data_IF_676834889328
#
_entry.id   IF_676834889328
#
_cell.length_a   1.000
_cell.length_b   1.000
_cell.length_c   1.000
_cell.angle_alpha   90.00
_cell.angle_beta   90.00
_cell.angle_gamma   90.00
#
_symmetry.space_group_name_H-M   'P 1'
#
loop_
_entity.id
_entity.type
_entity.pdbx_description
1 polymer ?
#
# COMPACT_ATOMS: atom_id res chain seq x y z
N UNK A 1 6.11 3.04 -8.58
CA UNK A 1 5.18 4.04 -8.16
C UNK A 1 3.42 3.40 -7.84
N UNK A 2 3.78 3.10 -6.72
CA UNK A 2 2.79 1.85 -6.43
C UNK A 2 1.69 2.71 -5.71
N UNK A 3 0.36 2.12 -5.69
CA UNK A 3 -0.88 2.81 -4.48
C UNK A 3 -0.86 1.81 -3.47
N UNK A 4 -1.71 2.28 -2.77
CA UNK A 4 -1.58 1.44 -1.26
C UNK A 4 -1.30 0.12 -1.40
N UNK A 5 -2.55 -0.32 -2.79
CA UNK A 5 -3.11 -1.73 -3.07
C UNK A 5 -1.54 -2.30 -3.10
N UNK A 6 -0.95 -1.74 -4.67
CA UNK A 6 0.36 -2.53 -4.96
C UNK A 6 1.64 -2.94 -4.02
N UNK A 7 1.28 -1.55 -2.58
CA UNK A 7 2.35 -1.57 -1.47
C UNK A 7 2.12 -2.60 -1.06
N UNK A 8 1.10 -2.51 -0.50
CA UNK A 8 1.27 -3.96 0.79
C UNK A 8 1.34 -5.14 0.70
N UNK A 9 1.60 -5.73 -1.39
CA UNK A 9 1.71 -6.89 -1.67
C UNK A 9 3.32 -6.65 -1.25
N UNK A 10 3.75 -5.32 -1.74
CA UNK A 10 5.63 -5.64 -1.78
C UNK A 10 6.11 -5.67 -0.52
N UNK A 11 5.10 -5.04 1.20
CA UNK A 11 5.57 -4.69 2.14
C UNK A 11 5.52 -6.12 1.98
N UNK A 12 4.87 -7.21 2.20
CA UNK A 12 4.41 -8.28 2.47
C UNK A 12 5.80 -9.60 2.06
N UNK A 13 5.88 -9.13 0.61
CA UNK A 13 6.87 -9.65 -0.16
C UNK A 13 8.58 -9.27 0.53
N UNK A 14 8.99 -8.31 0.89
CA UNK A 14 10.14 -7.74 1.76
C UNK A 14 10.02 -8.09 3.03
N UNK A 15 9.10 -8.71 3.85
CA UNK A 15 9.26 -8.92 5.15
C UNK A 15 9.50 -10.85 4.75
N UNK A 16 9.76 -11.13 3.77
CA UNK A 16 10.04 -12.69 3.92
C UNK A 16 11.78 -12.66 3.86
N UNK A 17 11.92 -14.35 4.45
CA UNK A 17 13.29 -14.67 4.86
C UNK A 17 13.92 -13.99 3.14
N UNK A 18 15.43 -13.51 3.01
CA UNK A 18 15.81 -13.68 2.19
C UNK A 18 15.95 -12.13 1.42
N UNK A 19 14.63 -11.21 2.13
CA UNK A 19 14.84 -9.59 1.84
C UNK A 19 15.66 -9.36 2.53
N UNK A 20 16.97 -9.18 2.71
CA UNK A 20 17.73 -8.69 3.81
C UNK A 20 18.79 -7.55 3.27
N UNK A 21 17.86 -6.99 2.33
CA UNK A 21 18.55 -5.24 1.78
C UNK A 21 17.21 -4.12 1.84
N UNK A 22 17.53 -3.23 2.38
CA UNK A 22 15.99 -2.44 2.31
C UNK A 22 15.76 -1.65 1.05
N UNK A 23 14.19 -2.41 0.72
CA UNK A 23 14.13 -1.99 -0.86
C UNK A 23 13.22 -0.69 -0.69
N UNK A 24 12.95 -0.52 -2.17
CA UNK A 24 12.61 1.16 -2.40
C UNK A 24 11.13 0.98 -1.99
N UNK A 25 10.71 0.83 -0.33
CA UNK A 25 9.40 1.36 -0.18
C UNK A 25 9.03 2.18 0.42
N UNK A 26 8.18 3.48 0.42
CA UNK A 26 8.56 4.52 1.41
C UNK A 26 7.15 4.65 1.67
N UNK A 27 6.74 5.91 3.00
CA UNK A 27 5.25 6.60 2.68
C UNK A 27 4.72 6.23 1.89
N UNK A 28 3.11 6.38 1.53
CA UNK A 28 2.34 7.01 1.20
C UNK A 28 2.20 8.47 1.01
N UNK A 29 2.31 9.07 1.54
CA UNK A 29 2.27 10.77 1.88
C UNK A 29 3.99 11.38 0.79
N UNK A 30 4.51 10.40 0.58
CA UNK A 30 5.66 10.51 -0.42
C UNK A 30 5.35 10.89 -1.57
N UNK A 31 4.54 10.64 -2.24
CA UNK A 31 4.10 10.36 -3.40
C UNK A 31 2.62 10.51 -3.78
N UNK A 32 1.57 10.63 -2.63
CA UNK A 32 0.01 11.07 -2.97
C UNK A 32 -0.34 11.77 -1.78
N UNK A 33 -0.75 12.82 -1.91
CA UNK A 33 -1.75 13.38 -0.97
C UNK A 33 -2.74 12.64 -0.31
N UNK A 34 -3.31 11.72 -0.95
CA UNK A 34 -4.41 11.08 -0.27
C UNK A 34 -4.24 9.75 -1.46
N UNK A 35 -4.19 8.49 -0.76
CA UNK A 35 -3.82 7.14 -0.80
C UNK A 35 -5.21 6.37 -1.37
N UNK A 36 -5.78 5.33 -1.55
CA UNK A 36 -6.59 4.37 -1.98
C UNK A 36 -7.07 3.15 -1.40
N UNK A 37 -5.89 3.16 -0.18
CA UNK A 37 -6.16 2.38 0.80
C UNK A 37 -6.13 3.00 2.36
N UNK A 38 -7.03 2.41 3.06
CA UNK A 38 -6.97 2.58 5.09
C UNK A 38 -6.31 1.19 5.86
N UNK A 39 -5.66 1.68 6.52
CA UNK A 39 -4.86 2.41 6.93
C UNK A 39 -3.86 2.74 5.57
N UNK A 40 -2.93 3.91 5.21
CA UNK A 40 -2.17 4.51 4.78
C UNK A 40 -0.90 3.79 5.47
N UNK A 41 -0.42 3.63 4.19
CA UNK A 41 1.22 3.19 4.75
C UNK A 41 2.50 4.06 5.41
N UNK A 42 2.96 4.64 6.32
CA UNK A 42 3.52 5.11 7.09
C UNK A 42 4.94 4.80 7.69
N UNK A 43 6.06 4.78 7.59
CA UNK A 43 7.72 4.77 7.92
C UNK A 43 7.83 5.53 9.24
N UNK A 44 8.30 4.26 10.25
CA UNK A 44 8.10 4.28 11.83
C UNK A 44 9.74 5.51 12.27
N UNK A 45 9.44 5.95 12.92
CA UNK A 45 10.86 7.14 13.51
C UNK A 45 12.10 6.37 13.32
N UNK A 46 12.48 5.19 12.96
CA UNK A 46 13.49 4.17 13.28
C UNK A 46 13.41 3.93 11.29
N UNK A 47 12.90 4.61 10.40
CA UNK A 47 12.77 3.85 8.87
C UNK A 47 12.08 2.43 8.58
N UNK A 48 11.94 2.22 9.87
CA UNK A 48 10.91 0.70 9.41
C UNK A 48 9.58 1.25 8.81
N UNK A 49 9.03 -0.03 8.75
CA UNK A 49 7.60 0.20 7.94
C UNK A 49 6.82 -1.33 8.78
N UNK A 50 5.62 -1.03 8.99
CA UNK A 50 4.69 -2.19 9.86
C UNK A 50 4.05 -2.74 8.59
N UNK A 51 4.13 -4.63 8.73
CA UNK A 51 3.88 -5.23 7.77
C UNK A 51 2.21 -5.59 8.11
N UNK A 52 1.10 -5.33 7.38
CA UNK A 52 -0.67 -5.66 7.45
C UNK A 52 -0.52 -7.20 8.20
N UNK A 53 -1.15 -7.12 9.21
CA UNK A 53 -1.83 -8.48 9.61
C UNK A 53 -2.82 -9.12 9.15
N UNK A 54 -3.87 -7.74 8.25
CA UNK A 54 -4.98 -8.24 8.45
C UNK A 54 -4.95 -9.63 6.97
N UNK A 55 -6.82 -10.03 6.78
CA UNK A 55 -6.68 -11.15 5.67
C UNK A 55 -6.53 -10.35 3.79
N UNK A 56 -5.81 -11.30 3.12
CA UNK A 56 -5.26 -11.10 2.12
C UNK A 56 -4.23 -10.56 2.12
N UNK A 57 -4.27 -8.59 1.51
CA UNK A 57 -3.43 -7.59 1.63
C UNK A 57 -3.17 -6.87 3.01
N UNK A 58 -3.93 -7.22 3.95
CA UNK A 58 -3.71 -6.84 5.08
C UNK A 58 -4.23 -5.05 5.19
N UNK A 59 -5.05 -4.78 4.12
CA UNK A 59 -5.24 -3.19 4.50
C UNK A 59 -6.73 -3.09 3.50
N UNK A 60 -7.60 -2.23 3.88
CA UNK A 60 -8.79 -1.97 3.12
C UNK A 60 -8.78 -0.79 1.55
N UNK A 61 -9.73 -1.21 1.15
CA UNK A 61 -9.92 -0.17 -0.43
C UNK A 61 -10.61 0.71 0.24
N UNK A 62 -9.94 2.30 0.25
CA UNK A 62 -10.81 3.64 0.01
C UNK A 62 -11.76 3.70 -0.84
N UNK A 63 -12.78 2.78 -0.71
CA UNK A 63 -13.90 3.18 -1.94
C UNK A 63 -14.03 4.48 -2.68
N UNK A 64 -14.10 5.80 -1.43
CA UNK A 64 -14.69 6.65 -1.64
C UNK A 64 -13.15 7.40 -2.41
N UNK A 65 -12.27 7.34 -1.98
CA UNK A 65 -11.05 7.53 -2.46
C UNK A 65 -11.18 7.05 -3.51
N UNK A 66 -10.86 5.88 -4.01
CA UNK A 66 -11.04 5.04 -5.08
C UNK A 66 -11.71 5.67 -6.72
N UNK A 67 -13.09 5.71 -5.79
CA UNK A 67 -14.32 6.63 -6.72
C UNK A 67 -13.81 7.91 -7.41
N UNK A 68 -13.34 8.81 -6.54
CA UNK A 68 -13.31 10.06 -6.87
C UNK A 68 -11.89 10.18 -8.08
N UNK A 69 -10.95 9.14 -7.72
CA UNK A 69 -9.83 9.36 -8.67
C UNK A 69 -9.85 8.42 -9.98
N UNK A 70 -10.57 7.85 -10.13
CA UNK A 70 -11.38 6.74 -11.38
C UNK A 70 -11.71 7.26 -12.37
N UNK A 71 -10.76 7.21 -13.59
CA UNK A 71 -11.15 7.99 -14.60
C UNK A 71 -12.25 7.08 -15.62
N UNK A 72 -11.99 5.82 -15.93
CA UNK A 72 -12.51 4.71 -16.42
C UNK A 72 -12.74 3.13 -15.69
N UNK A 73 -13.94 3.13 -15.83
CA UNK A 73 -13.87 1.19 -15.00
C UNK A 73 -15.32 0.79 -15.61
N UNK A 74 -14.90 -0.61 -16.22
CA UNK A 74 -15.40 -1.21 -16.86
C UNK A 74 -15.46 -2.78 -16.00
N UNK A 75 -16.75 -3.40 -15.91
CA UNK A 75 -17.02 -4.60 -14.64
C UNK A 75 -17.89 -5.52 -16.33
N UNK A 76 -17.18 -6.35 -16.17
CA UNK A 76 -17.46 -7.95 -17.15
C UNK A 76 -18.51 -9.11 -15.96
N UNK A 77 -19.39 -9.16 -16.58
CA UNK A 77 -20.57 -10.45 -15.95
C UNK A 77 -20.48 -11.74 -16.72
#
# INVERSE_FOLDING_TARGET
LESGIGRAGNVALASLPGFILPGDISASKKYYKEDIVDPAFTVNADGTMDVPQGPGIGVEVNEKRLEKVTVRKEVFI
#
